data_IF_891241700450
#
_entry.id   IF_891241700450
#
_cell.length_a   1.000
_cell.length_b   1.000
_cell.length_c   1.000
_cell.angle_alpha   90.00
_cell.angle_beta   90.00
_cell.angle_gamma   90.00
#
_symmetry.space_group_name_H-M   'P 1'
#
loop_
_entity.id
_entity.type
_entity.pdbx_description
1 polymer ?
2 non-polymer ?
3 water ?
#
# COMPACT_ATOMS: atom_id res chain seq x y z
N UNK A 1 -12.28 -2.00 14.16
CA UNK A 1 -11.71 -1.79 12.82
C UNK A 1 -10.88 -3.01 12.43
N UNK A 2 -11.07 -3.50 11.21
CA UNK A 2 -10.34 -4.69 10.75
C UNK A 2 -10.04 -4.59 9.26
N UNK A 3 -9.00 -5.29 8.81
CA UNK A 3 -8.70 -5.38 7.38
C UNK A 3 -8.50 -6.82 6.96
N UNK A 4 -8.56 -7.08 5.66
CA UNK A 4 -8.02 -8.34 5.18
C UNK A 4 -7.33 -8.17 3.83
N UNK A 5 -6.56 -9.20 3.48
CA UNK A 5 -5.74 -9.19 2.28
C UNK A 5 -6.21 -10.35 1.41
N UNK A 6 -6.56 -10.04 0.17
CA UNK A 6 -7.05 -11.04 -0.78
C UNK A 6 -8.17 -11.88 -0.18
N UNK A 7 -9.05 -11.21 0.57
CA UNK A 7 -10.20 -11.85 1.19
C UNK A 7 -9.87 -12.82 2.31
N UNK A 8 -8.70 -12.64 2.92
CA UNK A 8 -8.22 -13.52 3.97
C UNK A 8 -8.81 -13.23 5.34
N UNK A 9 -8.13 -13.69 6.38
CA UNK A 9 -8.63 -13.52 7.74
C UNK A 9 -8.43 -12.09 8.25
N UNK A 10 -9.13 -11.75 9.32
CA UNK A 10 -9.12 -10.39 9.86
C UNK A 10 -7.75 -9.98 10.37
N UNK A 11 -7.40 -8.71 10.16
CA UNK A 11 -6.17 -8.12 10.65
C UNK A 11 -6.54 -6.88 11.46
N UNK A 12 -6.07 -6.79 12.70
CA UNK A 12 -6.46 -5.71 13.58
C UNK A 12 -5.35 -4.72 13.85
N UNK A 13 -4.13 -5.11 13.49
CA UNK A 13 -2.92 -4.31 13.67
C UNK A 13 -1.73 -5.10 13.14
N UNK A 14 -0.57 -4.46 13.05
CA UNK A 14 0.65 -5.21 12.80
C UNK A 14 1.08 -5.25 11.35
N UNK A 15 2.06 -6.09 11.05
CA UNK A 15 2.67 -6.17 9.72
C UNK A 15 2.16 -7.38 8.96
N UNK A 16 1.74 -7.15 7.71
CA UNK A 16 1.18 -8.19 6.87
C UNK A 16 1.80 -8.15 5.48
N UNK A 17 2.20 -9.31 4.98
CA UNK A 17 2.66 -9.39 3.59
C UNK A 17 1.49 -9.25 2.64
N UNK A 18 1.71 -8.51 1.55
CA UNK A 18 0.71 -8.36 0.51
C UNK A 18 1.40 -8.71 -0.80
N UNK A 19 1.01 -9.84 -1.40
CA UNK A 19 1.67 -10.33 -2.61
C UNK A 19 1.04 -9.81 -3.89
N UNK A 20 1.88 -9.33 -4.80
CA UNK A 20 1.38 -8.78 -6.05
C UNK A 20 2.09 -9.37 -7.27
N UNK A 21 1.35 -9.48 -8.36
CA UNK A 21 1.90 -9.90 -9.65
C UNK A 21 2.27 -8.68 -10.46
N UNK A 22 3.50 -8.63 -10.97
CA UNK A 22 3.97 -7.45 -11.68
C UNK A 22 4.26 -7.75 -13.14
N UNK A 23 4.04 -6.75 -13.99
CA UNK A 23 4.48 -6.79 -15.39
C UNK A 23 5.92 -7.31 -15.46
N UNK A 24 6.14 -8.46 -16.11
CA UNK A 24 7.44 -9.12 -15.97
C UNK A 24 8.57 -8.53 -16.80
N UNK A 25 8.24 -7.85 -17.90
CA UNK A 25 9.26 -7.31 -18.78
C UNK A 25 8.92 -5.87 -19.14
N UNK A 26 9.83 -4.94 -18.84
CA UNK A 26 9.55 -3.54 -19.11
C UNK A 26 10.70 -2.85 -19.83
N UNK A 27 10.45 -1.63 -20.30
CA UNK A 27 11.50 -0.87 -20.99
C UNK A 27 11.87 0.38 -20.19
N UNK A 28 13.02 1.00 -20.50
CA UNK A 28 13.38 2.25 -19.81
C UNK A 28 12.28 3.29 -19.90
N UNK A 29 11.97 3.93 -18.78
CA UNK A 29 10.96 4.97 -18.75
C UNK A 29 9.57 4.45 -18.46
N UNK A 30 9.39 3.13 -18.52
CA UNK A 30 8.09 2.53 -18.29
C UNK A 30 7.85 2.37 -16.79
N UNK A 31 6.62 2.62 -16.36
CA UNK A 31 6.31 2.44 -14.95
C UNK A 31 5.76 1.04 -14.64
N UNK A 32 5.66 0.74 -13.36
CA UNK A 32 4.88 -0.38 -12.88
C UNK A 32 3.75 0.21 -12.06
N UNK A 33 2.53 -0.23 -12.31
CA UNK A 33 1.38 0.24 -11.54
C UNK A 33 0.88 -0.87 -10.62
N UNK A 34 1.05 -0.68 -9.32
CA UNK A 34 0.64 -1.70 -8.37
C UNK A 34 -0.67 -1.27 -7.73
N UNK A 35 -1.77 -1.89 -8.16
CA UNK A 35 -3.09 -1.53 -7.66
C UNK A 35 -3.42 -2.30 -6.38
N UNK A 36 -3.21 -1.67 -5.24
CA UNK A 36 -3.38 -2.38 -3.99
C UNK A 36 -4.86 -2.43 -3.57
N UNK A 37 -5.71 -1.66 -4.26
CA UNK A 37 -7.16 -1.70 -4.00
C UNK A 37 -7.72 -3.09 -4.29
N UNK A 38 -7.06 -3.82 -5.19
CA UNK A 38 -7.46 -5.18 -5.52
C UNK A 38 -7.01 -6.21 -4.49
N UNK A 39 -6.28 -5.77 -3.47
CA UNK A 39 -5.70 -6.70 -2.50
C UNK A 39 -6.06 -6.42 -1.05
N UNK A 40 -6.17 -5.15 -0.68
CA UNK A 40 -6.42 -4.82 0.72
C UNK A 40 -7.78 -4.14 0.88
N UNK A 41 -8.59 -4.62 1.83
CA UNK A 41 -9.88 -4.01 2.14
C UNK A 41 -10.03 -3.90 3.65
N UNK A 42 -10.75 -2.89 4.12
CA UNK A 42 -10.95 -2.70 5.55
C UNK A 42 -12.39 -2.35 5.84
N UNK A 43 -12.81 -2.61 7.07
CA UNK A 43 -14.19 -2.33 7.45
C UNK A 43 -14.30 -1.88 8.89
N UNK A 44 -15.46 -1.32 9.20
CA UNK A 44 -15.84 -0.93 10.56
C UNK A 44 -16.55 -2.10 11.25
N UNK A 45 -16.23 -2.37 12.52
CA UNK A 45 -16.71 -3.60 13.12
C UNK A 45 -18.06 -3.47 13.82
N UNK A 46 -18.60 -2.26 13.86
CA UNK A 46 -19.97 -2.02 14.32
C UNK A 46 -20.95 -1.83 13.17
N UNK A 47 -20.52 -1.11 12.13
CA UNK A 47 -21.38 -0.77 11.02
C UNK A 47 -22.17 0.49 11.30
N UNK A 48 -22.88 0.99 10.29
CA UNK A 48 -23.75 2.15 10.46
C UNK A 48 -23.02 3.44 10.78
N UNK A 49 -21.71 3.45 10.52
CA UNK A 49 -20.84 4.60 10.78
C UNK A 49 -20.89 5.01 12.24
N UNK A 50 -21.24 4.04 13.09
CA UNK A 50 -21.09 4.21 14.52
C UNK A 50 -19.62 3.99 14.84
N UNK A 51 -19.05 4.92 15.60
CA UNK A 51 -17.63 4.94 15.91
C UNK A 51 -16.82 4.82 14.62
N UNK A 52 -16.97 5.81 13.75
CA UNK A 52 -16.31 5.80 12.46
C UNK A 52 -14.79 5.74 12.61
N UNK A 53 -14.16 4.92 11.78
CA UNK A 53 -12.71 4.79 11.76
C UNK A 53 -12.11 5.80 10.80
N UNK A 54 -10.99 6.39 11.20
CA UNK A 54 -10.33 7.40 10.39
C UNK A 54 -8.95 6.91 10.05
N UNK A 55 -8.69 6.70 8.76
CA UNK A 55 -7.50 6.03 8.25
C UNK A 55 -6.63 6.94 7.39
N UNK A 56 -5.31 6.90 7.57
CA UNK A 56 -4.42 7.57 6.64
C UNK A 56 -3.11 6.80 6.51
N UNK A 57 -2.30 7.15 5.52
CA UNK A 57 -0.98 6.54 5.39
C UNK A 57 0.04 7.48 6.00
N UNK A 58 1.18 6.92 6.40
CA UNK A 58 2.06 7.63 7.32
C UNK A 58 3.41 8.00 6.73
N UNK A 59 3.83 9.23 7.03
CA UNK A 59 5.19 9.70 6.75
C UNK A 59 6.23 8.62 7.03
N UNK A 60 7.15 8.43 6.09
CA UNK A 60 8.18 7.41 6.25
C UNK A 60 7.98 6.13 5.45
N UNK A 61 6.73 5.83 5.10
CA UNK A 61 6.41 4.77 4.13
C UNK A 61 7.33 4.88 2.92
N UNK A 62 7.96 3.79 2.53
CA UNK A 62 9.04 3.90 1.54
C UNK A 62 9.24 2.65 0.70
N UNK A 63 10.04 2.77 -0.36
CA UNK A 63 10.53 1.59 -1.07
C UNK A 63 11.46 0.79 -0.17
N UNK A 64 11.65 -0.47 -0.51
CA UNK A 64 12.52 -1.33 0.28
C UNK A 64 13.73 -1.76 -0.52
N UNK A 65 14.86 -1.89 0.18
CA UNK A 65 16.08 -2.40 -0.41
C UNK A 65 16.60 -1.58 -1.58
N UNK A 66 16.77 -2.27 -2.71
CA UNK A 66 17.38 -1.70 -3.91
C UNK A 66 16.45 -0.72 -4.63
N UNK A 67 15.17 -0.80 -4.31
CA UNK A 67 14.19 0.03 -4.98
C UNK A 67 14.19 1.46 -4.47
N UNK A 68 15.04 1.77 -3.49
CA UNK A 68 14.98 3.12 -2.93
C UNK A 68 15.59 4.15 -3.88
N UNK A 69 16.30 3.69 -4.91
CA UNK A 69 16.76 4.64 -5.92
C UNK A 69 15.68 4.92 -6.96
N UNK A 70 14.57 4.17 -6.92
CA UNK A 70 13.53 4.29 -7.94
C UNK A 70 12.62 5.48 -7.69
N UNK A 71 11.98 5.97 -8.75
CA UNK A 71 11.00 7.04 -8.63
C UNK A 71 9.64 6.48 -8.24
N UNK A 72 8.90 7.20 -7.41
CA UNK A 72 7.61 6.70 -6.98
C UNK A 72 6.54 7.77 -6.79
N UNK A 73 5.30 7.38 -7.03
CA UNK A 73 4.13 8.18 -6.66
C UNK A 73 3.12 7.26 -6.00
N UNK A 74 2.43 7.75 -4.99
CA UNK A 74 1.42 6.96 -4.31
C UNK A 74 0.08 7.66 -4.44
N UNK A 75 -0.89 6.95 -5.00
CA UNK A 75 -2.26 7.44 -5.03
C UNK A 75 -3.00 6.96 -3.79
N UNK A 76 -3.62 7.91 -3.08
CA UNK A 76 -4.44 7.58 -1.92
C UNK A 76 -5.67 8.46 -1.87
N UNK A 77 -6.84 7.86 -1.96
CA UNK A 77 -8.10 8.57 -1.72
C UNK A 77 -8.16 9.91 -2.46
N UNK A 78 -8.01 9.84 -3.78
CA UNK A 78 -8.18 10.99 -4.70
C UNK A 78 -7.02 11.98 -4.72
N UNK A 79 -5.90 11.63 -4.12
CA UNK A 79 -4.73 12.51 -4.08
C UNK A 79 -3.46 11.74 -4.41
N UNK A 80 -2.57 12.33 -5.20
CA UNK A 80 -1.28 11.71 -5.50
C UNK A 80 -0.19 12.33 -4.62
N UNK A 81 0.66 11.49 -4.04
CA UNK A 81 1.76 11.90 -3.18
C UNK A 81 3.08 11.38 -3.74
N UNK A 82 4.15 12.17 -3.66
CA UNK A 82 5.46 11.60 -3.96
C UNK A 82 5.73 10.44 -3.01
N UNK A 83 6.42 9.41 -3.50
CA UNK A 83 6.76 8.24 -2.70
C UNK A 83 8.28 8.06 -2.80
N UNK A 84 8.96 7.91 -1.65
CA UNK A 84 8.42 7.69 -0.29
C UNK A 84 7.69 8.89 0.31
N UNK A 85 6.78 8.60 1.24
CA UNK A 85 5.98 9.64 1.86
C UNK A 85 6.82 10.51 2.79
N UNK A 86 6.82 11.82 2.54
CA UNK A 86 7.51 12.77 3.40
C UNK A 86 6.52 13.51 4.31
N UNK A 87 5.23 13.20 4.13
CA UNK A 87 4.16 13.73 4.97
C UNK A 87 3.15 12.61 5.19
N UNK A 88 2.19 12.81 6.08
CA UNK A 88 1.05 11.90 6.12
C UNK A 88 0.10 12.21 4.96
N UNK A 89 -0.78 11.26 4.65
CA UNK A 89 -1.79 11.50 3.63
C UNK A 89 -3.07 12.04 4.24
N UNK A 90 -4.01 12.38 3.37
CA UNK A 90 -5.36 12.71 3.78
C UNK A 90 -6.03 11.53 4.49
N UNK A 91 -7.15 11.82 5.16
CA UNK A 91 -7.86 10.82 5.96
C UNK A 91 -9.04 10.25 5.19
N UNK A 92 -9.17 8.93 5.26
CA UNK A 92 -10.30 8.21 4.71
C UNK A 92 -11.19 7.73 5.84
N UNK A 93 -12.49 7.96 5.74
CA UNK A 93 -13.42 7.50 6.77
C UNK A 93 -14.03 6.16 6.41
N UNK A 94 -14.08 5.26 7.40
CA UNK A 94 -14.61 3.92 7.20
C UNK A 94 -15.63 3.59 8.30
N UNK A 95 -16.86 3.30 7.89
CA UNK A 95 -17.94 3.10 8.84
C UNK A 95 -18.89 1.95 8.56
N UNK A 96 -18.83 1.39 7.36
CA UNK A 96 -19.71 0.29 6.95
C UNK A 96 -19.10 -1.06 7.31
N UNK A 97 -19.94 -2.07 7.54
CA UNK A 97 -19.45 -3.43 7.83
C UNK A 97 -18.96 -4.11 6.55
N UNK A 98 -19.50 -3.70 5.41
CA UNK A 98 -19.02 -4.22 4.13
C UNK A 98 -17.63 -3.65 3.81
N UNK A 99 -16.66 -4.53 3.52
CA UNK A 99 -15.29 -4.04 3.31
C UNK A 99 -15.18 -3.04 2.18
N UNK A 100 -14.35 -2.02 2.41
CA UNK A 100 -14.01 -1.03 1.41
C UNK A 100 -12.61 -1.32 0.90
N UNK A 101 -12.48 -1.58 -0.40
CA UNK A 101 -11.12 -1.69 -0.94
C UNK A 101 -10.34 -0.39 -0.68
N UNK A 102 -9.09 -0.49 -0.22
CA UNK A 102 -8.34 0.72 0.05
C UNK A 102 -8.05 1.43 -1.26
N UNK A 103 -8.33 2.73 -1.32
CA UNK A 103 -8.10 3.49 -2.55
C UNK A 103 -6.62 3.84 -2.71
N UNK A 104 -5.84 2.84 -3.08
CA UNK A 104 -4.38 2.89 -2.93
C UNK A 104 -3.70 2.29 -4.15
N UNK A 105 -2.90 3.08 -4.86
CA UNK A 105 -2.07 2.54 -5.94
C UNK A 105 -0.67 3.08 -5.83
N UNK A 106 0.30 2.23 -6.14
CA UNK A 106 1.70 2.62 -6.11
C UNK A 106 2.23 2.62 -7.54
N UNK A 107 2.77 3.75 -7.97
CA UNK A 107 3.37 3.90 -9.29
C UNK A 107 4.88 3.89 -9.12
N UNK A 108 5.55 2.99 -9.83
CA UNK A 108 6.99 2.80 -9.68
C UNK A 108 7.68 3.00 -11.01
N UNK A 109 8.67 3.88 -11.07
CA UNK A 109 9.48 3.93 -12.29
C UNK A 109 10.93 3.63 -11.94
N UNK A 110 11.41 2.45 -12.36
CA UNK A 110 12.80 2.07 -12.09
C UNK A 110 13.79 3.06 -12.68
N UNK A 111 14.83 3.34 -11.91
CA UNK A 111 15.95 4.21 -12.28
C UNK A 111 17.25 3.46 -12.08
N UNK A 112 18.14 3.53 -13.07
CA UNK A 112 19.47 2.95 -12.95
C UNK A 112 19.53 1.44 -13.00
N UNK A 113 18.47 0.81 -13.50
CA UNK A 113 18.39 -0.65 -13.51
C UNK A 113 18.34 -1.23 -14.91
N UNK A 114 18.49 -0.37 -15.93
CA UNK A 114 18.36 -0.83 -17.32
C UNK A 114 19.42 -1.88 -17.65
N UNK A 115 19.02 -2.89 -18.43
CA UNK A 115 19.92 -3.96 -18.80
C UNK A 115 19.87 -5.19 -17.90
N UNK A 116 19.07 -5.15 -16.83
CA UNK A 116 18.97 -6.30 -15.95
C UNK A 116 17.70 -6.45 -15.13
N UNK A 117 17.83 -7.09 -13.97
CA UNK A 117 16.70 -7.34 -13.09
C UNK A 117 16.32 -6.05 -12.36
N UNK A 118 15.03 -5.76 -12.34
CA UNK A 118 14.47 -4.55 -11.75
C UNK A 118 13.92 -4.85 -10.37
N UNK A 119 13.24 -5.99 -10.28
CA UNK A 119 12.62 -6.46 -9.05
C UNK A 119 12.80 -7.97 -8.98
N UNK A 120 13.18 -8.49 -7.82
CA UNK A 120 13.35 -9.93 -7.65
C UNK A 120 12.06 -10.60 -7.17
N UNK A 121 11.79 -11.80 -7.66
CA UNK A 121 10.72 -12.63 -7.10
C UNK A 121 10.91 -12.79 -5.59
N UNK A 122 9.85 -12.54 -4.82
CA UNK A 122 9.87 -12.74 -3.38
C UNK A 122 10.38 -11.57 -2.56
N UNK A 123 10.79 -10.50 -3.24
CA UNK A 123 11.42 -9.36 -2.59
C UNK A 123 10.37 -8.37 -2.09
N UNK A 124 10.57 -7.83 -0.89
CA UNK A 124 9.73 -6.72 -0.43
C UNK A 124 10.05 -5.50 -1.28
N UNK A 125 9.03 -4.90 -1.88
CA UNK A 125 9.26 -3.75 -2.75
C UNK A 125 8.90 -2.42 -2.08
N UNK A 126 7.98 -2.47 -1.12
CA UNK A 126 7.60 -1.26 -0.39
C UNK A 126 7.04 -1.63 0.96
N UNK A 127 7.19 -0.72 1.92
CA UNK A 127 6.62 -0.91 3.25
C UNK A 127 5.72 0.28 3.51
N UNK A 128 4.41 0.05 3.54
CA UNK A 128 3.46 1.14 3.65
C UNK A 128 2.78 1.12 5.01
N UNK A 129 3.03 2.16 5.81
CA UNK A 129 2.50 2.27 7.16
C UNK A 129 1.14 2.97 7.11
N UNK A 130 0.15 2.35 7.75
CA UNK A 130 -1.21 2.88 7.79
C UNK A 130 -1.62 3.10 9.24
N UNK A 131 -2.28 4.23 9.50
CA UNK A 131 -2.70 4.58 10.85
C UNK A 131 -4.21 4.63 10.94
N UNK A 132 -4.75 4.05 12.01
CA UNK A 132 -6.19 4.07 12.28
C UNK A 132 -6.47 4.68 13.63
N UNK A 133 -7.45 5.59 13.69
CA UNK A 133 -8.01 5.99 14.98
C UNK A 133 -9.51 6.17 14.78
N UNK A 134 -10.30 5.72 15.75
CA UNK A 134 -11.75 5.82 15.62
C UNK A 134 -12.22 7.11 16.28
N UNK A 135 -13.44 7.08 16.82
CA UNK A 135 -14.10 8.32 17.21
C UNK A 135 -14.40 8.37 18.70
N UNK A 136 -14.86 7.25 19.25
CA UNK A 136 -15.28 7.20 20.65
C UNK A 136 -14.11 6.93 21.59
N UNK A 137 -14.14 7.57 22.76
CA UNK A 137 -13.11 7.39 23.77
C UNK A 137 -11.71 7.70 23.27
N UNK A 138 -10.79 6.76 23.49
CA UNK A 138 -9.40 6.93 23.05
C UNK A 138 -9.28 6.85 21.53
N UNK A 139 -10.32 6.31 20.89
CA UNK A 139 -10.26 6.01 19.47
C UNK A 139 -9.55 4.69 19.18
N UNK A 140 -8.99 4.08 20.22
CA UNK A 140 -8.20 2.85 20.11
C UNK A 140 -7.28 2.84 18.89
N UNK A 141 -6.32 3.78 18.85
CA UNK A 141 -5.46 3.86 17.66
C UNK A 141 -4.66 2.60 17.40
N UNK A 142 -4.50 2.29 16.12
CA UNK A 142 -3.79 1.08 15.72
C UNK A 142 -2.88 1.38 14.54
N UNK A 143 -1.75 0.70 14.51
CA UNK A 143 -0.80 0.79 13.41
C UNK A 143 -0.79 -0.47 12.58
N UNK A 144 -0.81 -0.32 11.25
CA UNK A 144 -0.67 -1.42 10.29
C UNK A 144 0.54 -1.14 9.41
N UNK A 145 1.29 -2.18 9.06
CA UNK A 145 2.29 -2.06 8.00
C UNK A 145 2.00 -3.07 6.91
N UNK A 146 1.95 -2.58 5.68
CA UNK A 146 1.71 -3.43 4.54
C UNK A 146 3.03 -3.64 3.81
N UNK A 147 3.54 -4.86 3.85
CA UNK A 147 4.78 -5.21 3.17
C UNK A 147 4.45 -5.72 1.80
N UNK A 148 4.68 -4.90 0.78
CA UNK A 148 4.30 -5.26 -0.57
C UNK A 148 5.41 -6.13 -1.16
N UNK A 149 5.04 -7.33 -1.59
CA UNK A 149 5.99 -8.33 -2.06
C UNK A 149 5.69 -8.77 -3.49
N UNK A 150 6.70 -8.74 -4.36
CA UNK A 150 6.48 -9.18 -5.73
C UNK A 150 6.51 -10.70 -5.83
N UNK A 151 5.52 -11.26 -6.51
CA UNK A 151 5.48 -12.70 -6.74
C UNK A 151 6.49 -13.14 -7.79
N UNK A 152 6.99 -12.18 -8.56
CA UNK A 152 7.80 -12.53 -9.72
C UNK A 152 8.94 -11.56 -10.01
N UNK A 153 9.91 -12.04 -10.76
CA UNK A 153 10.98 -11.21 -11.27
C UNK A 153 10.43 -10.19 -12.26
N UNK A 154 11.01 -8.99 -12.25
CA UNK A 154 10.76 -8.04 -13.32
C UNK A 154 12.09 -7.67 -13.94
N UNK A 155 12.17 -7.70 -15.27
CA UNK A 155 13.41 -7.37 -15.95
C UNK A 155 13.22 -6.23 -16.95
N UNK A 156 14.31 -5.50 -17.18
CA UNK A 156 14.37 -4.44 -18.18
C UNK A 156 15.57 -4.73 -19.08
N UNK A 157 15.38 -5.62 -20.07
CA UNK A 157 16.55 -6.10 -20.81
C UNK A 157 17.25 -5.04 -21.64
N UNK A 158 16.52 -4.05 -22.13
CA UNK A 158 17.14 -3.07 -23.02
C UNK A 158 17.60 -1.85 -22.23
N UNK A 159 18.47 -1.06 -22.85
CA UNK A 159 19.00 0.13 -22.23
C UNK A 159 20.22 -0.14 -21.37
X LIG B 1 -16.10 -6.06 17.45
X LIG B 1 -12.34 -5.36 17.23
X LIG B 1 -10.12 -5.29 18.20
X LIG B 1 -12.71 -0.68 17.90
X LIG B 1 -14.54 -0.29 13.72
X LIG B 1 -15.29 0.40 14.71
X LIG B 1 -14.74 0.16 16.08
X LIG B 1 -14.38 -1.27 16.19
X LIG B 1 -13.87 -1.58 17.52
X LIG B 1 -13.38 -2.87 17.51
X LIG B 1 -14.36 -3.89 17.49
X LIG B 1 -15.73 -3.66 17.61
X LIG B 1 -16.60 -4.75 17.58
X LIG B 1 -14.73 -6.29 17.33
X LIG B 1 -14.22 -7.72 17.17
X LIG B 1 -13.16 -7.96 17.95
X LIG B 1 -13.86 -7.91 15.89
X LIG B 1 -15.20 -8.59 17.48
X LIG B 1 -13.86 -5.19 17.35
X LIG B 1 -11.80 -5.73 15.99
X LIG B 1 -10.41 -5.87 15.88
X LIG B 1 -9.84 -6.27 14.62
X LIG B 1 -9.36 -7.84 14.50
X LIG B 1 -8.86 -8.10 13.19
X LIG B 1 -10.73 -8.93 14.85
X LIG B 1 -8.29 -8.11 15.41
X LIG B 1 -9.56 -5.66 16.97
X LIG B 1 -11.50 -5.14 18.32
X LIG B 1 -12.34 -1.03 19.26
X LIG B 1 -11.06 -1.57 19.60
X LIG B 1 -10.77 -1.93 21.05
X LIG B 1 -10.20 -1.75 18.74
X LIG B 1 -13.09 0.75 17.80
X LIG B 1 -11.93 1.56 18.14
X LIG B 1 -13.58 1.08 16.44
X LIG B 1 -12.50 0.93 15.48
#
# INVERSE_FOLDING_TARGET
FSCNVDGGSSIGAGTTSVYVNLDPVIQPGQNLVVDLSQHISCWNDYGGWYDTDHINLVQGSAFAGSLQSYKGSLYWNNVTYPFPLTTNTNVLDIGDKTPMPLPLKLYITPVGAAGGVVIKAGEVIARIHMYKIATLGSGNPRNFTWNIISNNSVVMPTGGHHHHHH
JC7 C10 C17 C26 C28 O01 C02 C03 O04 C05 O06 C07 C08 C09 C11 C12 F13 F14 F15 C16 C18 C19 N20 S21 O22 C23 O24 C25 C27 N29 C30 C31 O32 C33 O34 C35 O36
#
